data_IF_634085346982
#
_entry.id   IF_634085346982
#
_cell.length_a   1.000
_cell.length_b   1.000
_cell.length_c   1.000
_cell.angle_alpha   90.00
_cell.angle_beta   90.00
_cell.angle_gamma   90.00
#
_symmetry.space_group_name_H-M   'P 1'
#
loop_
_entity.id
_entity.type
_entity.pdbx_description
1 polymer ?
#
# COMPACT_ATOMS: atom_id res chain seq x y z
N UNK A 1 0.40 -47.89 56.00
CA UNK A 1 -0.61 -47.55 55.79
C UNK A 1 -1.13 -46.93 54.13
N UNK A 2 -1.50 -48.65 53.21
CA UNK A 2 -2.58 -49.18 53.46
C UNK A 2 -3.75 -48.47 53.38
N UNK A 3 -4.45 -48.36 52.08
CA UNK A 3 -5.66 -48.02 51.43
C UNK A 3 -6.44 -47.61 50.39
N UNK A 4 -6.50 -48.08 48.97
CA UNK A 4 -6.70 -49.12 48.85
C UNK A 4 -8.61 -48.81 48.41
N UNK A 5 -9.16 -48.76 47.44
CA UNK A 5 -10.50 -49.14 46.57
C UNK A 5 -10.43 -48.07 45.92
N UNK A 6 -11.57 -48.16 44.61
CA UNK A 6 -11.81 -49.11 43.85
C UNK A 6 -11.29 -48.25 42.10
N UNK A 7 -10.68 -48.84 40.91
CA UNK A 7 -11.58 -49.92 40.47
C UNK A 7 -12.14 -49.62 39.29
N UNK A 8 -12.06 -49.52 37.87
CA UNK A 8 -12.39 -51.05 37.06
C UNK A 8 -13.46 -49.94 35.61
N UNK A 9 -13.20 -50.21 34.78
CA UNK A 9 -13.36 -51.67 33.68
C UNK A 9 -12.90 -50.50 32.16
N UNK A 10 -11.81 -50.65 31.34
CA UNK A 10 -11.19 -51.58 30.52
C UNK A 10 -11.29 -51.33 28.70
N UNK A 11 -10.71 -51.02 28.11
CA UNK A 11 -10.75 -52.35 26.94
C UNK A 11 -10.50 -51.12 25.46
N UNK A 12 -9.16 -51.78 24.62
CA UNK A 12 -9.29 -50.99 23.66
C UNK A 12 -9.67 -51.84 22.25
N UNK A 13 -10.11 -51.41 20.96
CA UNK A 13 -9.56 -52.36 20.20
C UNK A 13 -9.86 -51.55 18.73
N UNK A 14 -9.52 -50.75 17.40
CA UNK A 14 -9.49 -50.35 16.09
C UNK A 14 -10.27 -51.28 15.61
N UNK A 15 -10.67 -50.15 14.93
CA UNK A 15 -11.13 -51.02 13.24
C UNK A 15 -10.76 -49.51 12.41
N UNK A 16 -10.10 -49.70 11.76
CA UNK A 16 -9.86 -49.15 9.56
C UNK A 16 -11.03 -48.26 9.10
N UNK A 17 -10.29 -47.12 9.23
CA UNK A 17 -9.97 -47.13 8.02
C UNK A 17 -11.29 -46.26 7.06
N UNK A 18 -11.50 -44.76 6.94
CA UNK A 18 -11.69 -44.16 5.33
C UNK A 18 -10.74 -43.27 5.03
N UNK A 19 -10.05 -43.35 3.85
CA UNK A 19 -9.35 -42.18 2.69
C UNK A 19 -10.80 -41.42 2.33
N UNK A 20 -10.97 -40.22 3.20
CA UNK A 20 -11.72 -39.55 1.69
C UNK A 20 -10.93 -37.82 1.73
N UNK A 21 -10.42 -37.71 0.88
CA UNK A 21 -10.13 -36.44 0.53
C UNK A 21 -9.83 -35.14 1.17
N UNK A 22 -8.48 -34.60 0.73
CA UNK A 22 -8.36 -33.59 0.11
C UNK A 22 -8.44 -32.25 1.47
N UNK A 23 -7.80 -32.11 2.29
CA UNK A 23 -7.68 -30.83 3.06
C UNK A 23 -7.14 -30.26 1.52
N UNK A 24 -7.86 -29.04 1.17
CA UNK A 24 -7.22 -27.76 0.39
C UNK A 24 -6.55 -26.78 0.66
N UNK A 25 -5.16 -27.00 0.09
CA UNK A 25 -4.11 -26.00 0.32
C UNK A 25 -5.00 -24.91 1.36
N UNK A 26 -4.45 -24.48 2.15
CA UNK A 26 -5.07 -23.18 2.63
C UNK A 26 -4.36 -22.06 2.15
N UNK A 27 -5.00 -21.31 1.14
CA UNK A 27 -4.62 -19.91 0.11
C UNK A 27 -4.09 -19.14 1.26
N UNK A 28 -3.34 -18.97 1.01
CA UNK A 28 -2.83 -17.98 1.86
C UNK A 28 -2.95 -16.80 1.80
N UNK A 29 -3.99 -15.99 3.27
CA UNK A 29 -4.15 -14.77 3.46
C UNK A 29 -3.22 -13.47 3.77
N UNK A 30 -2.97 -12.36 2.63
CA UNK A 30 -2.26 -11.88 2.60
C UNK A 30 -2.13 -10.40 1.91
N UNK A 31 -1.45 -9.82 1.92
CA UNK A 31 -1.38 -8.54 1.56
C UNK A 31 -0.70 -8.59 0.19
N UNK A 32 -1.06 -7.56 -1.25
CA UNK A 32 -0.22 -8.61 -2.28
C UNK A 32 0.17 -6.80 -2.76
N UNK A 33 1.40 -5.96 -2.24
CA UNK A 33 2.07 -5.16 -2.57
C UNK A 33 2.89 -5.46 -3.74
N UNK A 34 2.19 -4.82 -4.86
CA UNK A 34 3.50 -4.61 -6.26
C UNK A 34 4.16 -3.68 -5.39
N UNK A 35 5.37 -3.64 -5.92
CA UNK A 35 6.47 -2.78 -5.62
C UNK A 35 7.02 -2.17 -6.84
N UNK A 36 7.58 -0.90 -6.68
CA UNK A 36 9.34 -0.14 -7.47
C UNK A 36 9.77 -0.08 -6.64
N UNK A 37 10.73 0.07 -6.14
CA UNK A 37 11.78 0.78 -5.48
C UNK A 37 12.17 1.89 -6.58
N UNK A 38 12.44 3.29 -6.09
CA UNK A 38 12.62 4.65 -6.56
C UNK A 38 14.18 4.91 -6.08
N UNK A 39 14.71 5.18 -6.82
CA UNK A 39 16.13 5.73 -6.20
C UNK A 39 16.75 7.35 -6.87
N UNK A 40 16.76 8.20 -6.30
CA UNK A 40 17.46 9.24 -6.30
C UNK A 40 19.08 9.40 -6.03
N UNK A 41 19.78 10.03 -7.37
CA UNK A 41 21.46 9.72 -7.69
C UNK A 41 21.96 10.98 -6.80
N UNK A 42 21.49 11.90 -6.76
CA UNK A 42 21.83 13.35 -5.63
C UNK A 42 21.19 13.52 -4.80
N UNK A 43 21.65 13.15 -3.45
CA UNK A 43 20.83 13.62 -2.21
C UNK A 43 21.65 14.22 -1.44
N UNK A 44 21.19 15.54 -0.68
CA UNK A 44 21.66 16.28 0.15
C UNK A 44 22.10 15.46 1.34
N UNK A 45 23.48 15.33 2.08
CA UNK A 45 23.97 14.64 3.51
C UNK A 45 22.44 14.57 4.60
N UNK A 46 21.66 15.55 4.48
CA UNK A 46 20.55 15.88 5.39
C UNK A 46 19.28 14.98 4.95
N UNK A 47 19.28 14.25 3.57
CA UNK A 47 18.29 13.71 3.17
C UNK A 47 17.47 15.21 2.20
N UNK A 48 16.30 14.92 1.28
CA UNK A 48 15.76 15.61 0.49
C UNK A 48 14.38 16.07 1.26
N UNK A 49 14.39 17.21 1.15
CA UNK A 49 13.12 18.32 2.32
C UNK A 49 11.48 18.53 1.68
N UNK A 50 11.62 17.93 -0.09
CA UNK A 50 11.05 17.82 -0.39
C UNK A 50 10.80 16.49 -1.78
N UNK A 51 9.40 16.10 -1.81
CA UNK A 51 9.32 15.22 -3.04
C UNK A 51 7.81 15.29 -3.88
N UNK A 52 7.94 14.69 -4.89
CA UNK A 52 6.85 14.79 -5.66
C UNK A 52 6.35 13.49 -6.10
N UNK A 53 5.47 12.61 -6.11
CA UNK A 53 5.15 11.83 -6.34
C UNK A 53 3.59 11.78 -7.52
N UNK A 54 4.14 11.75 -8.72
CA UNK A 54 2.82 11.86 -9.88
C UNK A 54 2.51 10.50 -10.04
N UNK A 55 1.15 10.34 -9.82
CA UNK A 55 0.18 9.21 -9.96
C UNK A 55 -1.26 9.70 -11.13
N UNK A 56 -1.42 9.01 -11.79
CA UNK A 56 -2.23 8.88 -12.54
C UNK A 56 -3.51 7.47 -12.24
N UNK A 57 -4.55 7.84 -11.86
CA UNK A 57 -5.42 6.64 -11.64
C UNK A 57 -6.56 6.90 -12.97
N UNK A 58 -6.45 7.17 -14.13
CA UNK A 58 -7.32 6.81 -15.17
C UNK A 58 -8.28 5.87 -15.56
N UNK A 59 -7.15 4.06 -15.02
CA UNK A 59 -8.28 2.78 -15.63
C UNK A 59 -8.24 2.05 -14.60
N UNK A 60 -8.40 2.96 -12.76
CA UNK A 60 -8.89 2.47 -11.76
C UNK A 60 -9.89 2.11 -11.64
N UNK A 61 -10.97 1.15 -10.62
CA UNK A 61 -12.16 1.16 -11.01
C UNK A 61 -12.45 2.11 -9.90
N UNK A 62 -14.08 2.87 -9.84
CA UNK A 62 -14.29 3.49 -8.95
C UNK A 62 -14.50 2.72 -7.74
N UNK A 63 -14.17 2.01 -6.85
CA UNK A 63 -14.71 0.86 -5.81
C UNK A 63 -13.66 0.67 -4.78
N UNK A 64 -13.60 0.62 -3.58
CA UNK A 64 -12.58 0.92 -2.64
C UNK A 64 -11.95 -0.79 -2.62
N UNK A 65 -11.08 -0.44 -1.84
CA UNK A 65 -9.79 -1.79 -1.96
C UNK A 65 -8.65 -1.32 -2.48
N UNK A 66 -8.13 -0.68 -3.32
CA UNK A 66 -7.07 -0.16 -3.80
C UNK A 66 -6.63 0.91 -3.33
N UNK A 67 -5.30 0.83 -2.90
CA UNK A 67 -4.26 1.65 -2.42
C UNK A 67 -2.91 2.16 -3.42
N UNK A 68 -2.80 3.25 -3.78
CA UNK A 68 -2.00 3.61 -4.78
C UNK A 68 -0.46 4.90 -3.92
N UNK A 69 -0.09 4.34 -3.92
CA UNK A 69 1.27 5.30 -2.77
C UNK A 69 2.16 4.77 -2.84
N UNK A 70 3.12 5.68 -2.23
CA UNK A 70 5.00 6.16 -2.38
C UNK A 70 5.23 6.21 -0.80
N UNK A 71 5.81 5.06 -0.49
CA UNK A 71 6.66 5.17 0.63
C UNK A 71 7.96 5.63 0.87
N UNK A 72 8.48 5.63 1.78
CA UNK A 72 9.92 6.43 1.95
C UNK A 72 10.71 5.84 3.10
N UNK A 73 11.84 6.28 3.50
CA UNK A 73 12.47 6.04 4.86
C UNK A 73 12.90 7.42 5.48
N UNK A 74 13.29 7.35 6.54
CA UNK A 74 14.07 8.64 7.61
C UNK A 74 15.61 7.61 7.69
N UNK A 75 16.58 8.61 6.87
CA UNK A 75 17.40 7.87 7.46
C UNK A 75 17.84 6.41 7.14
N UNK A 76 17.84 5.61 8.06
CA UNK A 76 18.18 4.15 8.32
C UNK A 76 16.62 3.57 8.22
N UNK A 77 15.47 4.06 8.69
CA UNK A 77 14.47 3.37 8.97
C UNK A 77 13.55 3.33 7.59
N UNK A 78 13.49 2.23 7.06
CA UNK A 78 13.13 1.81 5.92
C UNK A 78 11.44 2.14 6.21
N UNK A 79 10.75 2.46 5.30
CA UNK A 79 9.39 2.56 5.23
C UNK A 79 8.83 3.55 6.04
N UNK A 80 9.40 4.33 6.64
CA UNK A 80 8.93 5.22 7.68
C UNK A 80 8.07 6.22 7.50
N UNK A 81 7.43 6.47 6.75
CA UNK A 81 6.27 7.32 5.91
C UNK A 81 5.61 6.88 4.87
N UNK A 82 4.12 6.90 4.27
CA UNK A 82 3.45 6.77 3.12
C UNK A 82 2.85 8.31 2.53
N UNK A 83 2.53 8.34 0.94
CA UNK A 83 1.70 8.94 0.95
C UNK A 83 0.76 8.17 -0.29
N UNK A 84 -0.73 8.57 -0.33
CA UNK A 84 -1.12 7.65 -1.89
C UNK A 84 -2.38 7.91 -1.34
N UNK A 85 -3.26 7.42 -3.00
CA UNK A 85 -4.68 7.36 -2.91
C UNK A 85 -5.31 6.27 -3.29
N UNK A 86 -6.71 6.23 -2.35
CA UNK A 86 -7.49 5.51 -2.80
C UNK A 86 -8.78 5.67 -3.13
N UNK A 87 -9.17 4.77 -4.42
CA UNK A 87 -10.15 5.48 -5.08
C UNK A 87 -11.79 4.64 -4.15
N UNK A 88 -12.49 5.90 -4.45
CA UNK A 88 -13.64 5.36 -3.59
C UNK A 88 -14.78 5.56 -5.04
N UNK A 89 -16.01 5.21 -4.33
CA UNK A 89 -17.59 5.08 -4.99
C UNK A 89 -17.52 6.66 -5.31
N UNK A 90 -18.26 6.91 -6.40
CA UNK A 90 -18.33 8.27 -6.97
C UNK A 90 -19.52 9.13 -6.24
N UNK A 91 -19.66 10.13 -5.77
CA UNK A 91 -20.44 10.98 -4.85
C UNK A 91 -22.40 11.09 -5.97
N UNK A 92 -23.16 11.14 -5.23
CA UNK A 92 -24.36 11.12 -5.31
C UNK A 92 -24.59 12.25 -6.34
N UNK A 93 -23.68 12.96 -6.61
CA UNK A 93 -23.38 14.07 -7.79
C UNK A 93 -23.05 13.56 -9.23
N UNK A 94 -22.12 12.20 -8.91
CA UNK A 94 -21.09 11.83 -9.96
C UNK A 94 -20.02 12.23 -9.96
N UNK A 95 -19.37 12.66 -8.91
CA UNK A 95 -18.30 13.13 -9.08
C UNK A 95 -17.41 12.19 -8.38
N UNK A 96 -16.47 12.10 -9.11
CA UNK A 96 -14.95 11.07 -8.76
C UNK A 96 -14.49 11.34 -7.54
N UNK A 97 -14.69 10.13 -6.63
CA UNK A 97 -14.16 11.09 -5.11
C UNK A 97 -12.47 10.07 -5.25
N UNK A 98 -11.56 10.37 -4.25
CA UNK A 98 -10.58 9.60 -3.78
C UNK A 98 -10.23 10.21 -2.32
N UNK A 99 -10.07 9.17 -1.62
CA UNK A 99 -9.20 9.39 -0.33
C UNK A 99 -7.61 9.59 -0.57
N UNK A 100 -7.23 10.67 -0.37
CA UNK A 100 -5.65 10.89 -0.27
C UNK A 100 -5.58 10.51 1.04
N UNK A 101 -4.14 9.68 1.72
CA UNK A 101 -3.74 9.15 2.92
C UNK A 101 -2.50 9.92 3.06
N UNK A 102 -2.03 9.82 3.98
CA UNK A 102 -0.55 10.41 4.48
C UNK A 102 -0.30 9.75 5.54
N UNK A 103 0.50 8.97 5.75
CA UNK A 103 0.85 8.44 7.43
C UNK A 103 2.37 8.52 7.77
N UNK A 104 3.05 8.60 8.73
CA UNK A 104 4.42 8.24 9.44
C UNK A 104 4.02 7.14 10.88
N UNK A 105 4.82 5.97 10.67
CA UNK A 105 5.67 5.36 11.41
C UNK A 105 6.12 5.50 12.54
N UNK A 106 6.45 6.69 12.34
CA UNK A 106 7.85 7.31 13.53
C UNK A 106 7.21 7.30 14.33
N UNK A 107 7.66 6.30 15.88
CA UNK A 107 7.38 6.93 16.84
C UNK A 107 7.61 8.05 17.12
N UNK A 108 6.88 8.77 18.28
CA UNK A 108 6.57 10.13 18.93
C UNK A 108 6.56 11.18 17.79
N UNK A 109 6.07 10.85 16.40
CA UNK A 109 5.36 12.00 15.65
C UNK A 109 3.86 12.62 16.10
N UNK A 110 4.31 13.33 16.19
CA UNK A 110 2.76 14.61 16.80
C UNK A 110 1.81 14.78 15.69
N UNK A 111 0.48 14.67 15.78
CA UNK A 111 -0.50 15.42 14.59
C UNK A 111 -0.74 16.67 14.81
N UNK A 112 -0.65 17.43 13.42
CA UNK A 112 -0.61 19.12 13.72
C UNK A 112 -1.62 19.77 13.02
N UNK A 113 -2.45 18.87 12.52
CA UNK A 113 -3.61 19.35 11.79
C UNK A 113 -4.76 18.31 11.68
N UNK A 114 -6.16 19.28 11.28
CA UNK A 114 -7.37 18.41 11.35
C UNK A 114 -7.38 16.78 10.97
N UNK A 115 -7.05 16.97 9.98
CA UNK A 115 -7.40 16.11 9.14
C UNK A 115 -6.42 14.38 9.58
N UNK A 116 -5.22 14.57 10.87
CA UNK A 116 -4.62 13.69 11.28
C UNK A 116 -5.11 12.87 13.01
N UNK A 117 -4.47 11.78 12.94
CA UNK A 117 -4.74 11.17 14.31
C UNK A 117 -3.74 10.61 14.25
N UNK A 118 -3.16 10.01 16.23
CA UNK A 118 -2.16 9.04 16.60
C UNK A 118 -3.09 7.45 15.53
N UNK A 119 -2.02 6.96 16.00
CA UNK A 119 -2.00 5.84 15.33
C UNK A 119 -1.77 5.25 13.59
N UNK A 120 -0.39 5.00 12.87
CA UNK A 120 -0.49 4.52 11.24
C UNK A 120 -0.88 3.04 11.57
N UNK A 121 -1.98 2.87 10.75
CA UNK A 121 -2.31 1.21 10.98
C UNK A 121 -2.96 0.61 11.95
N UNK A 122 -3.07 0.83 12.66
CA UNK A 122 -3.04 0.72 14.09
C UNK A 122 -2.15 0.40 15.16
N UNK A 123 -0.86 0.77 14.63
CA UNK A 123 0.74 0.97 15.04
C UNK A 123 0.55 2.27 15.79
N UNK A 124 2.19 2.70 15.92
CA UNK A 124 2.41 3.91 15.97
C UNK A 124 2.67 5.14 15.46
N UNK A 125 3.11 6.26 15.91
CA UNK A 125 2.73 7.36 14.49
C UNK A 125 1.74 7.83 14.32
N UNK A 126 1.38 8.67 13.37
CA UNK A 126 0.38 9.82 12.74
C UNK A 126 -0.03 9.15 11.52
N UNK A 127 -1.32 9.22 11.11
CA UNK A 127 -2.24 8.93 10.21
C UNK A 127 -2.73 10.18 9.64
N UNK A 128 -2.83 10.47 8.60
CA UNK A 128 -4.07 11.58 7.85
C UNK A 128 -4.25 11.34 6.93
N UNK A 129 -5.87 11.87 6.55
CA UNK A 129 -6.87 11.63 5.42
C UNK A 129 -7.54 12.59 5.26
N UNK A 130 -7.75 12.35 3.85
CA UNK A 130 -8.39 13.63 3.19
C UNK A 130 -9.51 12.91 2.22
N UNK A 131 -11.11 13.29 2.20
CA UNK A 131 -12.00 12.68 0.54
C UNK A 131 -12.04 13.96 -0.02
N UNK A 132 -11.45 13.62 -1.00
CA UNK A 132 -11.93 15.00 -2.10
C UNK A 132 -12.19 14.08 -3.49
N UNK A 133 -13.01 15.22 -3.60
CA UNK A 133 -13.68 15.46 -5.29
C UNK A 133 -12.64 15.24 -6.62
N UNK A 134 -12.15 14.57 -6.93
CA UNK A 134 -10.80 15.04 -8.36
C UNK A 134 -11.28 14.21 -9.83
N UNK A 135 -11.04 14.46 -10.86
CA UNK A 135 -10.92 13.21 -11.71
C UNK A 135 -10.17 12.28 -11.83
N UNK A 136 -10.15 11.35 -12.54
CA UNK A 136 -9.32 10.27 -12.43
C UNK A 136 -8.49 10.24 -13.29
N UNK A 137 -8.89 10.63 -14.75
CA UNK A 137 -8.57 10.98 -16.05
C UNK A 137 -7.18 12.08 -15.55
N UNK A 138 -7.38 12.22 -14.79
CA UNK A 138 -6.03 13.50 -14.52
C UNK A 138 -5.00 13.26 -13.64
N UNK A 139 -3.60 13.46 -14.03
CA UNK A 139 -2.55 13.19 -12.76
C UNK A 139 -2.72 14.02 -11.70
N UNK A 140 -2.78 13.17 -11.20
CA UNK A 140 -2.71 13.74 -9.49
C UNK A 140 -1.35 13.64 -8.54
N UNK A 141 -0.88 14.54 -8.39
CA UNK A 141 0.51 14.98 -7.80
C UNK A 141 0.61 15.11 -6.18
N UNK A 142 1.16 13.91 -5.77
CA UNK A 142 1.19 13.59 -3.85
C UNK A 142 2.65 14.79 -3.58
N UNK A 143 2.51 15.75 -3.03
CA UNK A 143 3.75 16.90 -2.41
C UNK A 143 3.93 16.41 -1.44
N UNK A 144 4.78 15.44 -1.04
CA UNK A 144 5.78 15.78 0.45
C UNK A 144 6.85 16.83 0.61
N UNK A 145 6.23 17.64 1.48
CA UNK A 145 7.63 18.72 2.16
C UNK A 145 7.83 18.81 3.58
N UNK A 146 8.38 19.72 4.13
CA UNK A 146 9.23 19.78 5.47
C UNK A 146 9.45 21.68 5.51
N UNK A 147 8.97 22.52 6.18
CA UNK A 147 9.44 23.58 6.59
C UNK A 147 10.61 23.67 7.20
N UNK A 148 11.01 22.78 8.21
CA UNK A 148 12.20 22.45 8.68
C UNK A 148 11.56 22.66 10.32
N UNK A 149 12.21 22.42 11.40
CA UNK A 149 11.42 22.30 12.31
C UNK A 149 10.91 20.46 12.78
N UNK A 150 11.31 19.90 12.13
CA UNK A 150 10.51 18.34 12.09
C UNK A 150 9.42 18.71 11.35
N UNK A 151 8.57 19.60 11.00
CA UNK A 151 6.89 19.59 10.34
C UNK A 151 7.42 19.07 8.97
N UNK A 152 6.17 18.30 8.49
CA UNK A 152 5.75 18.04 7.58
C UNK A 152 4.89 17.61 7.28
N UNK A 153 4.30 18.18 5.75
CA UNK A 153 3.31 18.44 5.63
C UNK A 153 3.02 17.55 3.76
N UNK A 154 1.38 16.99 3.69
CA UNK A 154 1.19 15.98 3.01
C UNK A 154 0.23 16.61 2.21
N UNK A 155 0.40 17.24 0.36
CA UNK A 155 -0.50 17.54 0.11
C UNK A 155 -1.10 16.81 -1.33
N UNK A 156 -2.13 16.75 -1.95
CA UNK A 156 -2.85 16.31 -2.79
C UNK A 156 -3.08 17.74 -4.40
N UNK A 157 -2.00 17.37 -4.78
CA UNK A 157 -2.67 18.70 -6.39
C UNK A 157 -3.15 18.04 -7.56
N UNK A 158 -3.91 18.08 -7.75
CA UNK A 158 -4.70 17.93 -9.35
C UNK A 158 -3.68 18.70 -10.30
N UNK A 159 -2.98 18.05 -11.08
CA UNK A 159 -1.80 18.42 -12.18
C UNK A 159 -2.77 19.64 -13.05
N UNK A 160 -3.99 19.04 -13.45
CA UNK A 160 -4.76 20.22 -14.56
C UNK A 160 -5.64 21.26 -13.91
N UNK A 161 -6.18 21.06 -13.25
CA UNK A 161 -6.97 22.04 -12.93
C UNK A 161 -5.87 23.22 -11.78
N UNK A 162 -4.40 22.39 -10.98
CA UNK A 162 -3.85 23.44 -9.45
C UNK A 162 -4.56 23.23 -8.47
N UNK A 163 -5.76 22.64 -8.38
CA UNK A 163 -6.56 22.59 -7.46
C UNK A 163 -5.45 22.05 -6.09
N UNK A 164 -5.63 22.30 -5.16
CA UNK A 164 -4.93 21.69 -4.27
C UNK A 164 -5.69 21.52 -2.88
N UNK A 165 -5.33 20.09 -1.83
CA UNK A 165 -5.70 20.05 -0.83
C UNK A 165 -4.53 19.36 -0.11
N UNK A 166 -4.72 19.80 1.04
CA UNK A 166 -3.72 19.11 2.36
C UNK A 166 -4.41 18.34 3.17
N UNK A 167 -3.57 17.30 2.95
CA UNK A 167 -3.85 15.52 3.27
C UNK A 167 -3.49 15.72 4.62
N UNK A 168 -2.61 16.41 5.27
CA UNK A 168 -2.18 16.45 6.94
C UNK A 168 -0.82 16.89 6.89
N UNK A 169 -0.29 17.00 8.04
CA UNK A 169 0.68 17.68 8.32
C UNK A 169 1.23 17.06 10.15
N UNK A 170 2.04 16.69 10.42
CA UNK A 170 2.70 16.03 11.42
C UNK A 170 3.93 16.89 11.84
N UNK A 171 4.40 16.89 13.31
CA UNK A 171 6.00 17.14 13.37
C UNK A 171 6.64 15.38 13.95
N UNK A 172 7.96 15.22 13.10
CA UNK A 172 8.72 14.28 13.60
C UNK A 172 9.86 14.57 14.72
N UNK A 173 10.02 13.50 15.34
CA UNK A 173 11.33 13.51 16.59
C UNK A 173 12.12 14.23 15.40
N UNK A 174 13.09 15.12 16.05
CA UNK A 174 14.03 16.12 15.99
C UNK A 174 15.35 15.53 15.45
N UNK A 175 15.38 14.53 15.61
CA UNK A 175 16.70 13.54 15.03
C UNK A 175 16.61 13.06 13.62
N UNK A 176 15.35 12.95 13.30
CA UNK A 176 14.63 12.74 11.98
C UNK A 176 15.60 13.41 11.04
N UNK A 177 16.09 13.13 9.77
CA UNK A 177 16.33 13.59 8.42
C UNK A 177 15.51 13.80 7.80
N UNK A 178 15.72 14.41 6.66
CA UNK A 178 14.63 14.69 5.38
C UNK A 178 14.47 13.21 4.90
N UNK A 179 14.06 13.17 3.33
CA UNK A 179 13.78 11.88 2.44
C UNK A 179 15.36 11.57 2.06
N UNK A 180 15.12 9.83 2.53
CA UNK A 180 16.12 9.32 2.35
C UNK A 180 16.26 9.31 0.82
N UNK A 181 17.32 8.67 0.37
CA UNK A 181 17.92 8.56 -1.41
C UNK A 181 16.66 7.10 -2.04
N UNK A 182 16.30 6.30 -0.94
CA UNK A 182 15.19 5.78 -1.10
C UNK A 182 13.84 5.24 -1.04
N UNK A 183 13.05 5.46 -2.05
CA UNK A 183 11.65 5.82 -1.79
C UNK A 183 10.81 4.33 -2.74
N UNK A 184 9.70 4.19 -2.64
CA UNK A 184 9.19 2.48 -2.98
C UNK A 184 7.48 2.99 -3.43
N UNK A 185 7.43 3.22 -4.48
CA UNK A 185 5.93 2.94 -5.16
C UNK A 185 5.30 1.93 -5.07
N UNK A 186 3.69 1.69 -4.70
CA UNK A 186 3.37 0.65 -4.45
C UNK A 186 1.72 0.49 -4.56
N UNK A 187 1.23 -0.64 -5.13
CA UNK A 187 -0.53 -1.39 -5.20
C UNK A 187 -0.37 -2.38 -4.81
N UNK A 188 -1.39 -1.82 -3.58
CA UNK A 188 -1.78 -2.71 -2.32
C UNK A 188 -3.72 -3.01 -2.71
N UNK A 189 -4.10 -3.98 -2.72
CA UNK A 189 -5.41 -4.47 -2.36
C UNK A 189 -5.50 -4.96 -0.60
N UNK A 190 -5.95 -3.81 -0.01
CA UNK A 190 -6.10 -3.96 1.60
C UNK A 190 -7.37 -5.24 1.76
N UNK A 191 -8.22 -5.20 1.43
CA UNK A 191 -9.43 -5.85 1.57
C UNK A 191 -8.41 -7.51 1.64
N UNK A 192 -7.63 -7.67 1.38
CA UNK A 192 -7.02 -9.52 1.24
C UNK A 192 -6.35 -9.41 2.70
N UNK A 193 -6.46 -8.57 3.55
CA UNK A 193 -5.54 -8.24 4.68
C UNK A 193 -6.26 -8.62 5.63
N UNK A 194 -8.14 -9.48 5.09
CA UNK A 194 -8.77 -9.88 6.01
C UNK A 194 -8.59 -11.39 6.39
N UNK A 195 -8.18 -11.90 7.14
CA UNK A 195 -8.67 -13.42 7.16
C UNK A 195 -9.76 -14.31 6.86
N UNK A 196 -11.02 -13.45 6.44
CA UNK A 196 -11.79 -13.81 5.18
C UNK A 196 -11.89 -13.89 3.90
N UNK A 197 -10.86 -13.26 3.29
CA UNK A 197 -10.37 -13.23 1.84
C UNK A 197 -9.61 -14.42 1.55
N UNK A 198 -10.31 -16.05 1.51
CA UNK A 198 -10.16 -17.15 1.27
C UNK A 198 -9.09 -16.98 -0.14
N UNK A 199 -9.13 -16.29 -1.35
CA UNK A 199 -8.70 -16.51 -2.38
C UNK A 199 -7.90 -15.13 -2.96
N UNK A 200 -6.44 -15.51 -3.19
CA UNK A 200 -5.41 -14.57 -4.09
C UNK A 200 -6.25 -14.18 -5.53
N UNK A 201 -6.90 -15.10 -5.68
CA UNK A 201 -7.81 -15.35 -7.37
C UNK A 201 -8.76 -14.48 -7.44
N UNK A 202 -9.39 -13.69 -6.18
CA UNK A 202 -10.51 -13.00 -6.02
C UNK A 202 -10.22 -11.24 -6.36
N UNK A 203 -8.95 -11.20 -6.43
CA UNK A 203 -8.19 -9.53 -6.71
C UNK A 203 -8.10 -9.07 -7.38
N UNK A 204 -9.45 -8.15 -8.33
CA UNK A 204 -9.56 -7.39 -9.15
C UNK A 204 -8.62 -6.68 -9.85
N UNK A 205 -9.22 -6.64 -11.24
CA UNK A 205 -7.84 -6.05 -11.93
C UNK A 205 -7.78 -4.23 -11.66
N UNK A 206 -6.93 -4.05 -11.98
CA UNK A 206 -6.72 -1.95 -11.74
C UNK A 206 -5.41 -2.00 -12.42
N UNK A 207 -5.25 -0.74 -12.62
CA UNK A 207 -4.35 -0.45 -13.91
C UNK A 207 -4.27 1.56 -12.92
N UNK A 208 -2.59 1.77 -13.21
CA UNK A 208 -2.60 3.23 -12.56
C UNK A 208 -1.08 2.92 -13.26
N UNK A 209 -0.58 4.28 -13.29
CA UNK A 209 0.81 4.79 -13.75
C UNK A 209 1.45 5.73 -12.53
N UNK A 210 2.31 4.96 -12.51
CA UNK A 210 3.26 6.04 -11.06
C UNK A 210 4.36 6.92 -12.12
N UNK A 211 4.50 7.99 -11.99
CA UNK A 211 5.15 8.68 -12.28
C UNK A 211 7.22 8.72 -11.79
N UNK A 212 7.58 9.25 -12.33
CA UNK A 212 9.26 9.33 -11.55
C UNK A 212 9.06 10.55 -10.65
N UNK A 213 9.24 9.74 -9.29
CA UNK A 213 9.32 11.18 -8.32
C UNK A 213 10.70 12.16 -8.54
N UNK A 214 10.27 13.23 -8.05
CA UNK A 214 11.06 14.24 -8.72
C UNK A 214 10.99 15.55 -6.98
N UNK A 215 12.27 15.61 -6.83
CA UNK A 215 12.82 16.90 -5.77
C UNK A 215 12.36 18.01 -6.25
N UNK A 216 11.62 19.07 -5.93
CA UNK A 216 11.75 20.16 -6.37
C UNK A 216 12.49 21.16 -5.89
N UNK A 217 13.44 20.79 -5.14
CA UNK A 217 14.29 21.82 -4.30
C UNK A 217 15.68 21.94 -4.98
N UNK A 218 16.24 20.63 -5.77
CA UNK A 218 17.30 20.76 -6.49
C UNK A 218 17.27 20.07 -7.83
N UNK A 219 15.65 19.87 -8.06
CA UNK A 219 15.81 18.99 -9.64
C UNK A 219 15.59 17.46 -9.78
N UNK A 220 16.38 16.99 -8.96
CA UNK A 220 16.65 15.59 -8.95
C UNK A 220 15.35 14.61 -9.19
N UNK A 221 15.59 14.04 -10.19
CA UNK A 221 14.35 12.90 -10.64
C UNK A 221 14.89 11.67 -10.04
N UNK A 222 13.85 10.30 -9.59
CA UNK A 222 14.71 8.92 -9.27
C UNK A 222 14.41 8.08 -10.43
N UNK A 223 15.26 7.16 -10.31
CA UNK A 223 15.03 6.10 -11.09
C UNK A 223 13.52 5.34 -10.85
N UNK A 224 13.27 4.29 -11.54
CA UNK A 224 12.14 3.72 -10.79
C UNK A 224 12.36 2.33 -11.54
N UNK A 225 12.49 1.06 -10.71
CA UNK A 225 13.02 -0.21 -11.10
C UNK A 225 11.91 -1.13 -11.65
N UNK A 226 12.02 -2.24 -12.16
CA UNK A 226 10.65 -3.04 -12.61
C UNK A 226 9.90 -2.82 -10.95
N UNK A 227 8.70 -3.76 -11.88
CA UNK A 227 7.70 -4.02 -11.10
C UNK A 227 8.12 -5.33 -10.02
N UNK A 228 7.86 -5.55 -8.77
CA UNK A 228 8.01 -6.60 -8.25
C UNK A 228 6.58 -7.31 -7.22
N UNK A 229 6.72 -8.51 -7.61
CA UNK A 229 5.19 -8.63 -6.37
C UNK A 229 5.76 -9.60 -4.74
N UNK A 230 5.38 -8.78 -4.01
CA UNK A 230 5.46 -9.61 -2.56
C UNK A 230 3.99 -9.67 -2.02
N UNK A 231 4.40 -10.53 -0.73
CA UNK A 231 3.20 -11.18 0.04
C UNK A 231 2.94 -12.62 -0.40
N UNK A 232 2.12 -12.75 0.23
CA UNK A 232 1.19 -14.50 0.02
C UNK A 232 0.37 -14.79 -0.88
N UNK A 233 -0.08 -13.42 -1.92
CA UNK A 233 -0.75 -13.87 -2.77
C UNK A 233 0.36 -13.34 -4.14
N UNK A 234 1.45 -12.65 -4.05
CA UNK A 234 2.26 -12.38 -4.76
C UNK A 234 2.63 -13.40 -6.28
N UNK A 235 2.27 -14.62 -5.93
CA UNK A 235 2.73 -15.53 -7.06
C UNK A 235 0.90 -15.59 -7.93
N UNK A 236 0.14 -15.37 -7.53
CA UNK A 236 -1.20 -15.26 -7.69
C UNK A 236 -1.14 -13.76 -8.58
N UNK A 237 -0.91 -13.22 -8.12
CA UNK A 237 -0.88 -11.78 -9.31
C UNK A 237 -0.41 -11.67 -10.14
N UNK A 238 -0.49 -11.54 -11.53
CA UNK A 238 -0.86 -11.40 -12.89
C UNK A 238 -0.96 -10.01 -12.97
N UNK A 239 0.48 -9.45 -13.80
CA UNK A 239 0.36 -7.82 -13.56
C UNK A 239 1.42 -7.47 -15.21
N UNK A 240 1.29 -6.27 -15.78
CA UNK A 240 1.98 -5.99 -16.73
C UNK A 240 2.20 -4.75 -16.25
N UNK A 241 4.12 -4.37 -16.10
CA UNK A 241 4.64 -3.39 -16.58
C UNK A 241 5.19 -2.92 -17.34
N UNK A 242 4.62 -1.45 -17.73
CA UNK A 242 5.20 -0.95 -19.23
C UNK A 242 6.24 0.36 -18.52
N UNK A 243 7.43 1.09 -18.62
CA UNK A 243 8.25 1.93 -18.37
C UNK A 243 7.29 2.72 -19.91
N UNK A 244 7.31 4.32 -19.42
CA UNK A 244 7.16 5.02 -20.20
C UNK A 244 8.58 6.57 -20.21
N UNK A 245 7.88 7.80 -20.90
CA UNK A 245 8.58 8.77 -21.04
C UNK A 245 8.71 9.14 -19.43
N UNK A 246 7.44 8.91 -19.03
CA UNK A 246 7.46 9.75 -17.83
C UNK A 246 7.01 9.00 -16.62
N UNK A 247 7.45 7.90 -16.46
CA UNK A 247 7.06 6.88 -15.58
C UNK A 247 7.39 5.12 -15.40
N UNK A 248 6.34 4.50 -14.80
CA UNK A 248 5.83 3.31 -15.20
C UNK A 248 4.23 2.80 -15.40
N UNK A 249 3.38 2.43 -16.12
CA UNK A 249 2.40 2.34 -16.05
C UNK A 249 2.09 0.28 -15.76
N UNK A 250 1.25 0.46 -14.73
CA UNK A 250 1.15 -0.91 -14.07
C UNK A 250 -0.12 -1.04 -14.11
N UNK A 251 -0.29 -2.53 -15.47
CA UNK A 251 -1.82 -3.21 -14.89
C UNK A 251 -1.63 -4.81 -14.15
N UNK A 252 -2.34 -4.45 -13.19
CA UNK A 252 -2.91 -5.94 -12.35
C UNK A 252 -4.08 -6.69 -12.88
N UNK A 253 -4.12 -7.62 -13.33
CA UNK A 253 -4.81 -8.53 -14.38
C UNK A 253 -5.43 -9.30 -13.66
N UNK A 254 -5.63 -9.16 -12.13
CA UNK A 254 -6.46 -9.62 -11.34
C UNK A 254 -5.58 -11.08 -11.18
N UNK A 255 -6.47 -11.84 -9.66
CA UNK A 255 -5.72 -13.03 -9.49
C UNK A 255 -6.24 -14.46 -10.05
N UNK A 256 -5.16 -15.17 -10.62
CA UNK A 256 -5.53 -16.18 -11.37
C UNK A 256 -6.35 -17.15 -10.72
N UNK A 257 -7.35 -17.49 -10.72
CA UNK A 257 -7.88 -19.10 -10.67
C UNK A 257 -6.98 -20.12 -11.79
N UNK A 258 -6.71 -21.33 -11.33
CA UNK A 258 -6.70 -22.32 -12.16
C UNK A 258 -7.64 -22.95 -12.79
N UNK A 259 -8.10 -22.49 -14.06
CA UNK A 259 -9.08 -23.47 -14.45
C UNK A 259 -8.50 -23.81 -15.50
N UNK A 260 -7.61 -25.01 -15.13
CA UNK A 260 -7.34 -26.46 -15.48
C UNK A 260 -8.25 -27.18 -15.50
N UNK A 261 -9.51 -27.13 -16.08
CA UNK A 261 -10.23 -28.49 -16.26
C UNK A 261 -9.53 -29.43 -17.24
N UNK A 262 -9.15 -29.94 -16.63
CA UNK A 262 -8.00 -31.47 -17.23
C UNK A 262 -9.85 -31.84 -17.54
N UNK A 263 -10.11 -31.50 -19.37
CA UNK A 263 -10.24 -32.21 -20.28
C UNK A 263 -9.88 -33.69 -19.94
N UNK A 264 -11.11 -34.75 -19.51
CA UNK A 264 -11.02 -35.92 -19.26
C UNK A 264 -11.48 -36.73 -20.65
N UNK A 265 -10.43 -36.78 -21.25
CA UNK A 265 -11.14 -38.22 -22.81
C UNK A 265 -10.67 -39.02 -21.81
#
# INVERSE_FOLDING_TARGET
MICCKSSILLYVLISLGWYIRGASPRESTGSTPLTMACKFKKVPRDGLNAVVFPINIAKANHSRGWFFAQAWSYGSIKNGAYVGLQPDLDGDDGHSRVRAVFSSFINGTKPTHKNCRNGADGGPGVTCNVNVEVSYSHTLRLNVSTSGGGKWTGKLVDFKTGRKWVVGEWILPSHFRGIGHMTTAFIEHWSSNTADYHECRQIPATEATFGFPYSPTNGERAEMWKPESHGNCGNYTKFIGKKTESGTEIRILGGSGSTTRRSVK
#
